data_IF_498427838371
#
_entry.id   IF_498427838371
#
_cell.length_a   1.000
_cell.length_b   1.000
_cell.length_c   1.000
_cell.angle_alpha   90.00
_cell.angle_beta   90.00
_cell.angle_gamma   90.00
#
_symmetry.space_group_name_H-M   'P 1'
#
loop_
_entity.id
_entity.type
_entity.pdbx_description
1 polymer ?
#
# COMPACT_ATOMS: atom_id res chain seq x y z
N UNK A 1 11.73 -13.26 7.93
CA UNK A 1 11.14 -13.30 6.56
C UNK A 1 9.68 -14.16 6.92
N UNK A 2 8.69 -14.09 6.01
CA UNK A 2 7.53 -14.96 6.40
C UNK A 2 7.52 -16.20 5.27
N UNK A 3 8.74 -16.43 4.16
CA UNK A 3 8.83 -17.08 3.47
C UNK A 3 9.45 -18.61 4.14
N UNK A 4 9.51 -18.16 5.25
CA UNK A 4 10.28 -19.81 5.62
C UNK A 4 9.27 -20.86 6.06
N UNK A 5 8.01 -20.12 5.99
CA UNK A 5 6.66 -20.77 6.71
C UNK A 5 5.56 -20.90 5.24
N UNK A 6 6.08 -20.57 3.53
CA UNK A 6 5.29 -20.47 3.19
C UNK A 6 6.22 -21.20 1.70
N UNK A 7 4.86 -21.63 0.93
CA UNK A 7 5.22 -22.40 -0.19
C UNK A 7 5.63 -21.45 -1.13
N UNK A 8 6.72 -21.44 -1.98
CA UNK A 8 7.28 -20.78 -3.12
C UNK A 8 6.26 -20.46 -3.80
N UNK A 9 5.42 -20.80 -4.16
CA UNK A 9 4.00 -20.26 -4.80
C UNK A 9 2.64 -19.43 -4.03
N UNK A 10 2.78 -19.91 -2.79
CA UNK A 10 1.99 -18.81 -1.98
C UNK A 10 2.91 -17.81 -1.47
N UNK A 11 4.00 -17.32 -1.96
CA UNK A 11 4.83 -16.31 -1.76
C UNK A 11 4.43 -15.09 -2.64
N UNK A 12 4.10 -13.75 -1.77
CA UNK A 12 3.83 -12.64 -1.85
C UNK A 12 4.52 -12.03 -1.18
N UNK A 13 5.62 -11.07 -2.17
CA UNK A 13 6.50 -10.13 -1.53
C UNK A 13 5.70 -8.83 -1.95
N UNK A 14 6.83 -7.58 -1.83
CA UNK A 14 5.98 -6.14 -2.35
C UNK A 14 7.10 -6.05 -3.89
N UNK A 15 7.92 -6.86 -4.28
CA UNK A 15 8.19 -7.35 -5.47
C UNK A 15 7.20 -7.34 -6.90
N UNK A 16 6.62 -8.70 -5.55
CA UNK A 16 5.47 -9.20 -6.52
C UNK A 16 4.57 -8.49 -6.97
N UNK A 17 3.66 -7.66 -6.31
CA UNK A 17 2.93 -6.69 -6.34
C UNK A 17 3.16 -5.89 -7.21
N UNK A 18 4.13 -5.12 -7.49
CA UNK A 18 5.05 -4.13 -8.28
C UNK A 18 5.14 -5.05 -9.91
N UNK A 19 5.43 -5.91 -9.44
CA UNK A 19 5.90 -6.89 -11.12
C UNK A 19 4.10 -7.22 -11.55
N UNK A 20 2.78 -7.44 -10.59
CA UNK A 20 1.53 -7.91 -11.09
C UNK A 20 1.33 -6.83 -11.76
N UNK A 21 1.46 -5.59 -11.63
CA UNK A 21 0.96 -3.99 -11.72
C UNK A 21 1.40 -3.74 -13.18
N UNK A 22 2.43 -3.94 -13.25
CA UNK A 22 3.53 -3.99 -14.50
C UNK A 22 3.28 -4.56 -15.65
N UNK A 23 2.32 -5.97 -15.14
CA UNK A 23 2.09 -6.90 -15.93
C UNK A 23 0.56 -6.53 -16.67
N UNK A 24 -0.22 -5.54 -15.84
CA UNK A 24 -1.67 -4.84 -15.99
C UNK A 24 -1.29 -3.56 -16.57
N UNK A 25 -0.01 -3.27 -17.15
CA UNK A 25 0.04 -1.82 -17.93
C UNK A 25 -0.61 -0.73 -17.36
N UNK A 26 -0.58 -0.77 -15.61
CA UNK A 26 -0.56 0.06 -14.62
C UNK A 26 0.57 1.03 -14.14
N UNK A 27 0.20 1.90 -13.36
CA UNK A 27 2.24 2.06 -12.18
C UNK A 27 0.88 2.66 -10.81
N UNK A 28 1.78 2.13 -9.66
CA UNK A 28 1.46 2.74 -8.53
C UNK A 28 2.47 4.29 -8.03
N UNK A 29 1.88 4.72 -7.74
CA UNK A 29 2.13 5.97 -7.31
C UNK A 29 2.35 6.00 -5.49
N UNK A 30 1.08 5.61 -4.94
CA UNK A 30 1.27 5.62 -3.89
C UNK A 30 0.36 4.29 -3.26
N UNK A 31 1.34 4.07 -2.21
CA UNK A 31 0.78 2.71 -1.45
C UNK A 31 0.19 3.07 -0.19
N UNK A 32 -1.76 3.00 0.43
CA UNK A 32 -1.68 3.32 1.56
C UNK A 32 -2.20 2.03 2.55
N UNK A 33 -1.11 1.57 3.22
CA UNK A 33 -1.14 0.56 4.60
C UNK A 33 -2.01 0.66 5.39
N UNK A 34 -3.31 -0.13 5.52
CA UNK A 34 -4.12 0.02 6.91
C UNK A 34 -3.64 -0.74 8.10
N UNK A 35 -2.78 -1.78 7.72
CA UNK A 35 -2.68 -3.15 8.70
C UNK A 35 -1.79 -2.62 10.18
N UNK A 36 -2.38 -2.56 11.31
CA UNK A 36 -2.47 -2.17 12.42
C UNK A 36 -0.95 -2.70 12.79
N UNK A 37 -0.32 -2.91 12.04
CA UNK A 37 1.81 -3.54 12.58
C UNK A 37 2.57 -3.33 11.24
N UNK A 38 3.73 -3.52 12.05
CA UNK A 38 4.67 -2.84 10.51
C UNK A 38 5.87 -4.13 10.51
N UNK A 39 4.95 -4.92 10.94
CA UNK A 39 5.84 -6.32 10.68
C UNK A 39 6.22 -7.10 9.29
N UNK A 40 4.61 -6.80 8.52
CA UNK A 40 4.69 -7.74 7.39
C UNK A 40 6.04 -7.21 6.24
N UNK A 41 6.23 -5.81 6.06
CA UNK A 41 7.00 -5.37 5.03
C UNK A 41 7.67 -3.81 5.16
N UNK A 42 9.02 -3.23 4.82
CA UNK A 42 9.32 -2.09 5.36
C UNK A 42 9.07 -1.08 4.04
N UNK A 43 8.91 -0.23 3.84
CA UNK A 43 9.26 0.88 3.18
C UNK A 43 9.68 1.21 2.25
N UNK A 44 11.15 0.67 2.96
CA UNK A 44 12.78 0.47 2.03
C UNK A 44 12.73 -0.89 1.20
N UNK A 45 11.61 -1.50 1.48
CA UNK A 45 11.22 -2.78 0.37
C UNK A 45 10.67 -2.25 -1.09
N UNK A 46 10.43 -0.78 -1.17
CA UNK A 46 9.32 -0.68 -1.95
C UNK A 46 10.65 0.28 -3.08
N UNK A 47 9.90 0.60 -4.46
CA UNK A 47 10.89 1.28 -5.39
C UNK A 47 10.84 2.56 -4.78
N UNK A 48 11.78 3.58 -4.67
CA UNK A 48 11.96 4.77 -4.33
C UNK A 48 10.81 5.99 -4.74
N UNK A 49 10.56 5.65 -6.03
CA UNK A 49 9.64 6.28 -6.93
C UNK A 49 7.91 6.31 -6.57
N UNK A 50 7.94 5.29 -5.27
CA UNK A 50 6.55 5.31 -5.06
C UNK A 50 6.65 5.34 -3.59
N UNK A 51 5.14 6.30 -3.30
CA UNK A 51 5.06 6.78 -1.77
C UNK A 51 4.68 5.73 -1.02
N UNK A 52 4.82 5.82 -0.35
CA UNK A 52 4.00 4.89 1.33
C UNK A 52 3.34 5.64 2.35
N UNK A 53 1.94 5.20 2.62
CA UNK A 53 1.39 5.89 3.85
C UNK A 53 1.16 4.80 4.63
N UNK A 54 1.67 4.97 6.01
CA UNK A 54 0.68 4.13 6.60
C UNK A 54 -0.58 4.93 7.58
N UNK A 55 -1.49 4.16 7.96
CA UNK A 55 -2.43 4.21 8.34
C UNK A 55 -2.75 3.93 9.59
N UNK A 56 -2.55 3.06 10.84
CA UNK A 56 -2.46 2.09 11.96
C UNK A 56 -4.79 2.29 11.78
N UNK A 57 -5.20 1.05 11.31
CA UNK A 57 -6.33 0.62 11.14
C UNK A 57 -6.39 -0.52 11.82
N UNK A 58 -7.48 -0.33 13.06
CA UNK A 58 -8.06 -1.85 13.56
C UNK A 58 -8.83 -2.23 13.42
N UNK A 59 -8.29 -3.20 13.17
CA UNK A 59 -9.38 -4.42 12.68
C UNK A 59 -10.86 -4.91 13.04
N UNK A 60 -11.45 -5.52 13.02
CA UNK A 60 -12.97 -5.75 13.41
C UNK A 60 -13.62 -3.97 14.09
N UNK A 61 -13.50 -3.58 13.97
CA UNK A 61 -13.94 -2.19 14.68
C UNK A 61 -14.21 -1.11 13.15
N UNK A 62 -15.27 -0.33 13.14
CA UNK A 62 -15.72 1.01 12.32
C UNK A 62 -13.97 1.69 12.43
N UNK A 63 -13.55 2.25 11.59
CA UNK A 63 -12.49 2.96 11.31
C UNK A 63 -12.60 4.37 12.25
N UNK A 64 -12.29 4.98 13.02
CA UNK A 64 -12.57 6.69 13.66
C UNK A 64 -12.37 7.55 12.66
N UNK A 65 -12.81 8.86 13.29
CA UNK A 65 -13.23 9.78 12.35
C UNK A 65 -11.62 10.03 12.15
N UNK A 66 -10.63 10.02 12.92
CA UNK A 66 -9.41 9.98 12.48
C UNK A 66 -8.76 9.81 11.51
N UNK A 67 -8.86 8.10 11.53
CA UNK A 67 -8.56 7.34 10.46
C UNK A 67 -9.02 7.60 8.97
N UNK A 68 -10.55 7.65 8.91
CA UNK A 68 -10.99 8.36 7.81
C UNK A 68 -10.93 9.32 7.39
N UNK A 69 -10.40 10.73 8.20
CA UNK A 69 -9.64 11.87 7.81
C UNK A 69 -8.31 12.02 7.43
N UNK A 70 -7.39 10.70 7.87
CA UNK A 70 -6.19 10.70 7.23
C UNK A 70 -6.18 10.29 6.20
N UNK A 71 -7.11 9.39 6.32
CA UNK A 71 -7.59 8.37 4.35
C UNK A 71 -7.68 9.60 3.54
N UNK A 72 -8.89 10.25 3.87
CA UNK A 72 -8.94 11.02 2.53
C UNK A 72 -8.24 12.31 2.50
N UNK A 73 -7.38 13.03 3.40
CA UNK A 73 -6.25 13.90 3.04
C UNK A 73 -5.12 13.37 2.55
N UNK A 74 -4.75 12.16 2.25
CA UNK A 74 -3.33 11.07 1.70
C UNK A 74 -4.12 11.15 0.05
N UNK A 75 -5.59 10.39 -0.12
CA UNK A 75 -5.53 10.31 -1.40
C UNK A 75 -6.09 11.98 -1.88
N UNK A 76 -6.87 12.58 -1.61
CA UNK A 76 -6.83 14.40 -1.64
C UNK A 76 -5.32 14.72 -2.20
N UNK A 77 -4.17 14.82 -1.57
CA UNK A 77 -3.27 15.12 -1.63
C UNK A 77 -2.58 14.40 -2.48
N UNK A 78 -2.56 13.27 -3.35
CA UNK A 78 -1.75 12.34 -4.14
C UNK A 78 -2.39 12.64 -5.33
N UNK A 79 -4.19 12.67 -5.21
CA UNK A 79 -4.96 13.03 -6.63
C UNK A 79 -4.13 14.44 -7.25
N UNK A 80 -4.60 15.66 -6.51
CA UNK A 80 -3.63 16.84 -6.50
C UNK A 80 -2.95 17.10 -7.45
N UNK A 81 -1.59 16.58 -6.60
CA UNK A 81 0.03 16.26 -6.61
C UNK A 81 0.56 15.55 -8.12
N UNK A 82 -0.56 14.47 -8.64
CA UNK A 82 -0.35 13.48 -9.78
C UNK A 82 -1.58 13.89 -10.72
N UNK A 83 -2.06 15.30 -10.92
CA UNK A 83 -3.40 15.63 -11.56
C UNK A 83 -3.15 15.12 -13.28
N UNK A 84 -1.82 14.75 -13.27
CA UNK A 84 -1.08 15.00 -15.04
C UNK A 84 -0.58 13.62 -15.60
N UNK A 85 -1.18 12.43 -14.52
CA UNK A 85 -0.78 11.02 -14.97
C UNK A 85 -2.19 9.99 -14.03
N UNK A 86 -1.71 8.34 -14.80
CA UNK A 86 -2.54 7.98 -14.31
C UNK A 86 -2.02 7.17 -13.17
N UNK A 87 -1.33 7.44 -12.64
CA UNK A 87 -0.79 6.59 -11.41
C UNK A 87 -2.07 6.21 -10.13
N UNK A 88 -1.96 4.82 -9.95
CA UNK A 88 -2.49 4.40 -9.03
C UNK A 88 -2.34 4.72 -7.55
N UNK A 89 -3.63 4.55 -6.62
CA UNK A 89 -3.50 4.44 -5.14
C UNK A 89 -3.42 2.90 -5.05
N UNK A 90 -2.45 2.42 -4.60
CA UNK A 90 -2.87 1.15 -4.39
C UNK A 90 -3.38 0.87 -2.82
N UNK A 91 -4.05 -0.14 -1.88
CA UNK A 91 -4.71 0.30 -0.64
C UNK A 91 -4.82 -1.47 -0.07
N UNK A 92 -4.51 -1.58 0.96
CA UNK A 92 -4.28 -2.96 1.37
C UNK A 92 -4.79 -2.85 2.81
N UNK A 93 -5.11 -3.95 3.81
CA UNK A 93 -5.19 -4.42 4.75
C UNK A 93 -4.32 -5.53 4.93
N UNK A 94 -4.89 -6.41 5.94
CA UNK A 94 -4.57 -8.03 6.11
C UNK A 94 -5.55 -8.85 5.28
#
# INVERSE_FOLDING_TARGET
>A
SFDRNLHPEERFSPHDLIKKIKEQKEELGLIIDLTYTTRYYGPEELPATLCYSKILTMGHEIPNKNTIFQFKCVVKKFLRDNKDNDKLIGVHCT
#
